data_IF_763546733718
#
_entry.id   IF_763546733718
#
_cell.length_a   1.000
_cell.length_b   1.000
_cell.length_c   1.000
_cell.angle_alpha   90.00
_cell.angle_beta   90.00
_cell.angle_gamma   90.00
#
_symmetry.space_group_name_H-M   'P 1'
#
loop_
_entity.id
_entity.type
_entity.pdbx_description
1 polymer ?
#
# COMPACT_ATOMS: atom_id res chain seq x y z
N UNK A 1 14.55 0.33 -4.00
CA UNK A 1 13.50 1.17 -4.61
C UNK A 1 12.20 0.36 -3.98
N UNK A 2 11.62 1.83 -3.08
CA UNK A 2 10.56 1.14 -1.95
C UNK A 2 8.91 1.60 -2.51
N UNK A 3 8.02 0.79 -2.38
CA UNK A 3 6.59 1.26 -2.83
C UNK A 3 6.06 0.83 -1.16
N UNK A 4 5.16 1.31 -1.60
CA UNK A 4 3.85 1.54 -0.48
C UNK A 4 2.62 0.94 -0.61
N UNK A 5 2.05 -0.18 -0.03
CA UNK A 5 0.79 -0.83 -0.78
C UNK A 5 -0.23 -0.23 0.36
N UNK A 6 -1.48 -0.25 -0.06
CA UNK A 6 -2.56 0.25 0.87
C UNK A 6 -3.30 -1.49 0.21
N UNK A 7 -3.03 -2.06 1.35
CA UNK A 7 -3.55 -3.20 1.66
C UNK A 7 -4.89 -3.69 2.18
N UNK A 8 -5.94 -4.63 2.28
CA UNK A 8 -6.90 -5.04 3.19
C UNK A 8 -6.79 -6.48 3.94
N UNK A 9 -7.29 -6.46 4.92
CA UNK A 9 -6.41 -7.69 5.74
C UNK A 9 -7.86 -8.64 5.18
N UNK A 10 -6.87 -9.97 4.82
CA UNK A 10 -7.32 -11.03 4.24
C UNK A 10 -7.40 -11.36 2.70
N UNK A 11 -6.93 -10.31 2.11
CA UNK A 11 -6.76 -10.13 0.94
C UNK A 11 -5.38 -9.65 0.62
N UNK A 12 -4.79 -10.70 -0.17
CA UNK A 12 -3.50 -11.01 -0.65
C UNK A 12 -2.70 -9.42 -1.78
N UNK A 13 -3.83 -9.12 -2.39
CA UNK A 13 -3.77 -8.45 -3.43
C UNK A 13 -3.66 -6.63 -3.24
N UNK A 14 -2.77 -5.77 -3.59
CA UNK A 14 -3.18 -4.38 -3.02
C UNK A 14 -4.24 -3.69 -3.72
N UNK A 15 -4.69 -3.50 -2.96
CA UNK A 15 -5.64 -2.35 -3.56
C UNK A 15 -5.60 -0.88 -4.18
N UNK A 16 -4.02 -0.47 -3.91
CA UNK A 16 -3.04 0.22 -4.16
C UNK A 16 -1.98 0.49 -4.08
N UNK A 17 -1.14 1.23 -5.04
CA UNK A 17 0.72 0.88 -4.21
C UNK A 17 0.79 2.82 -5.02
N UNK A 18 2.13 3.36 -3.52
CA UNK A 18 2.30 4.51 -3.63
C UNK A 18 3.10 4.74 -3.92
N UNK A 19 4.39 5.53 -4.41
CA UNK A 19 6.12 5.55 -4.62
C UNK A 19 6.11 6.34 -2.98
N UNK A 20 5.24 7.07 -2.55
CA UNK A 20 5.67 7.58 -1.48
C UNK A 20 4.64 7.37 0.03
N UNK A 21 5.38 7.55 0.89
CA UNK A 21 4.36 6.92 2.23
C UNK A 21 3.32 7.98 2.60
N UNK A 22 3.88 9.11 2.29
CA UNK A 22 2.96 10.16 2.88
C UNK A 22 1.42 9.93 1.58
N UNK A 23 1.76 9.48 0.79
CA UNK A 23 0.65 9.56 -0.12
C UNK A 23 -0.05 8.20 0.07
N UNK A 24 0.41 7.48 0.28
CA UNK A 24 -0.79 6.31 1.19
C UNK A 24 -1.23 6.30 2.00
N UNK A 25 -0.73 6.98 3.15
CA UNK A 25 -1.31 7.84 4.28
C UNK A 25 -2.76 8.26 3.76
N UNK A 26 -2.46 9.27 3.17
CA UNK A 26 -3.55 9.66 2.83
C UNK A 26 -4.57 9.21 1.91
N UNK A 27 -4.17 8.29 1.43
CA UNK A 27 -5.09 7.28 0.40
C UNK A 27 -6.15 6.60 1.69
N UNK A 28 -5.01 6.36 2.57
CA UNK A 28 -5.53 5.32 3.55
C UNK A 28 -6.89 5.85 4.18
N UNK A 29 -6.45 6.88 4.91
CA UNK A 29 -7.38 8.15 5.72
C UNK A 29 -8.54 8.43 4.83
N UNK A 30 -8.23 8.60 3.31
CA UNK A 30 -9.75 9.36 2.57
C UNK A 30 -10.56 8.15 2.38
N UNK A 31 -9.75 6.67 2.63
CA UNK A 31 -10.71 5.22 2.30
C UNK A 31 -11.35 5.22 3.71
N UNK A 32 -10.62 5.66 4.68
CA UNK A 32 -11.63 5.29 6.23
C UNK A 32 -12.27 6.72 6.44
N UNK A 33 -12.41 7.43 5.60
CA UNK A 33 -12.72 9.03 6.20
C UNK A 33 -14.91 8.26 5.40
N UNK A 34 -14.32 7.93 4.06
CA UNK A 34 -15.84 7.10 3.77
C UNK A 34 -16.14 6.02 3.92
N UNK A 35 -15.22 4.93 4.77
CA UNK A 35 -15.75 4.19 5.14
C UNK A 35 -15.26 3.58 6.37
N UNK A 36 -15.86 4.15 7.10
CA UNK A 36 -15.43 4.38 8.85
C UNK A 36 -14.99 2.57 9.45
N UNK A 37 -15.61 2.09 9.13
CA UNK A 37 -16.07 0.39 9.20
C UNK A 37 -14.66 -0.42 8.88
N UNK A 38 -13.60 0.45 8.13
CA UNK A 38 -12.49 -0.16 7.70
C UNK A 38 -11.39 -0.51 8.21
N UNK A 39 -11.54 0.74 9.63
CA UNK A 39 -10.72 0.97 10.60
C UNK A 39 -9.87 -0.43 10.78
N UNK A 40 -8.91 -0.50 10.84
CA UNK A 40 -8.26 -2.14 11.25
C UNK A 40 -8.79 -3.07 10.27
N UNK A 41 -9.12 -2.95 9.11
CA UNK A 41 -9.02 -3.65 7.65
C UNK A 41 -8.05 -2.85 7.00
N UNK A 42 -7.93 -1.80 6.65
CA UNK A 42 -6.93 -1.19 5.64
C UNK A 42 -5.59 -1.23 6.28
N UNK A 43 -4.57 -1.48 5.52
CA UNK A 43 -3.14 -0.96 6.33
C UNK A 43 -2.18 -0.46 4.88
N UNK A 44 -1.60 0.11 5.50
CA UNK A 44 0.44 0.39 4.37
C UNK A 44 1.31 -0.57 4.60
N UNK A 45 1.32 -0.90 3.70
CA UNK A 45 2.48 -2.37 4.12
C UNK A 45 3.46 -1.36 2.94
N UNK A 46 5.02 -1.66 4.01
CA UNK A 46 6.26 -0.66 3.03
C UNK A 46 6.72 -2.49 2.21
N UNK A 47 6.79 -2.45 1.04
CA UNK A 47 7.45 -3.05 -0.23
C UNK A 47 8.82 -3.06 -0.78
N UNK A 48 9.80 -3.76 -1.00
CA UNK A 48 10.90 -3.34 -0.92
C UNK A 48 10.95 -3.96 -2.59
N UNK A 49 11.00 -3.39 -3.58
CA UNK A 49 10.78 -3.39 -4.93
C UNK A 49 12.49 -2.95 -5.37
N UNK A 50 13.21 -4.55 -5.62
CA UNK A 50 14.44 -4.65 -5.97
C UNK A 50 14.26 -4.64 -7.54
N UNK A 51 13.81 -4.05 -8.51
CA UNK A 51 13.89 -4.45 -10.29
C UNK A 51 15.46 -4.94 -10.77
N UNK A 52 16.39 -4.08 -10.07
CA UNK A 52 17.91 -4.28 -10.76
C UNK A 52 18.49 -5.53 -11.29
N UNK A 53 17.99 -7.14 -10.45
CA UNK A 53 18.28 -7.69 -9.95
C UNK A 53 17.90 -8.79 -11.44
N UNK A 54 16.82 -8.75 -11.56
CA UNK A 54 16.35 -9.79 -13.53
C UNK A 54 16.96 -8.81 -14.21
N UNK A 55 17.45 -6.99 -14.12
CA UNK A 55 18.16 -7.30 -15.53
C UNK A 55 19.27 -7.25 -15.72
N UNK A 56 20.00 -7.79 -14.80
CA UNK A 56 21.58 -8.28 -14.94
C UNK A 56 21.83 -8.91 -16.04
N UNK A 57 20.17 -10.05 -16.77
CA UNK A 57 20.68 -10.80 -17.51
C UNK A 57 19.82 -10.58 -18.83
#
# INVERSE_FOLDING_TARGET
MRLYALVEAGDPEAIDVFLRPEDAQRALEECLRDEPDWRGLLRVEEIEFSATSECAN
#
